data_IF_743408526876
#
_entry.id   IF_743408526876
#
_cell.length_a   1.000
_cell.length_b   1.000
_cell.length_c   1.000
_cell.angle_alpha   90.00
_cell.angle_beta   90.00
_cell.angle_gamma   90.00
#
_symmetry.space_group_name_H-M   'P 1'
#
loop_
_entity.id
_entity.type
_entity.pdbx_description
1 polymer ?
#
# COMPACT_ATOMS: atom_id res chain seq x y z
N UNK A 1 -3.04 24.37 -54.05
CA UNK A 1 -3.65 24.52 -52.62
C UNK A 1 -3.51 22.97 -52.12
N UNK A 2 -2.69 22.87 -51.14
CA UNK A 2 -2.04 21.78 -50.93
C UNK A 2 -3.10 21.25 -49.74
N UNK A 3 -3.16 20.16 -49.77
CA UNK A 3 -4.45 19.69 -48.47
C UNK A 3 -3.39 19.18 -47.45
N UNK A 4 -2.83 19.74 -46.48
CA UNK A 4 -3.08 18.94 -45.38
C UNK A 4 -3.97 17.91 -44.28
N UNK A 5 -3.80 16.51 -44.58
CA UNK A 5 -4.38 15.87 -44.20
C UNK A 5 -4.17 15.32 -42.81
N UNK A 6 -4.90 16.01 -41.67
CA UNK A 6 -4.44 15.43 -40.34
C UNK A 6 -4.99 14.15 -40.18
N UNK A 7 -4.03 13.66 -39.98
CA UNK A 7 -4.37 11.50 -39.21
C UNK A 7 -4.29 11.97 -37.87
N UNK A 8 -5.54 11.57 -37.37
CA UNK A 8 -5.53 11.56 -35.29
C UNK A 8 -4.60 10.61 -34.91
N UNK A 9 -3.77 11.07 -33.84
CA UNK A 9 -3.15 10.03 -33.50
C UNK A 9 -3.99 9.32 -32.49
N UNK A 10 -4.00 8.08 -32.98
CA UNK A 10 -4.87 7.43 -31.81
C UNK A 10 -3.36 6.79 -30.26
N UNK A 11 -3.51 7.55 -29.39
CA UNK A 11 -2.81 6.98 -28.63
C UNK A 11 -2.98 6.31 -27.72
N UNK A 12 -3.09 4.95 -28.04
CA UNK A 12 -2.66 3.39 -27.47
C UNK A 12 -1.98 3.74 -25.99
N UNK A 13 -3.15 4.22 -24.88
CA UNK A 13 -2.53 4.17 -23.66
C UNK A 13 -2.42 2.66 -23.43
N UNK A 14 -2.15 1.82 -23.95
CA UNK A 14 -1.30 0.37 -23.39
C UNK A 14 -1.30 0.72 -21.90
N UNK A 15 -2.19 -0.16 -21.43
CA UNK A 15 -2.05 -0.19 -19.83
C UNK A 15 -0.63 -1.45 -19.87
N UNK A 16 0.26 -0.76 -19.69
CA UNK A 16 1.49 -1.66 -19.35
C UNK A 16 1.43 -2.17 -17.73
N UNK A 17 0.63 -3.60 -18.11
CA UNK A 17 0.88 -4.58 -16.48
C UNK A 17 1.49 -5.88 -16.84
N UNK A 18 3.07 -5.45 -17.51
CA UNK A 18 3.99 -5.78 -16.98
C UNK A 18 4.36 -5.85 -16.15
N UNK A 19 4.49 -6.64 -15.05
CA UNK A 19 4.84 -6.42 -13.61
C UNK A 19 6.46 -6.68 -14.10
N UNK A 20 7.26 -5.23 -13.70
CA UNK A 20 8.69 -6.04 -13.89
C UNK A 20 9.12 -6.83 -12.96
N UNK A 21 9.22 -7.98 -13.09
CA UNK A 21 10.04 -9.07 -12.90
C UNK A 21 11.95 -8.54 -12.96
N UNK A 22 12.09 -7.57 -12.61
CA UNK A 22 13.54 -7.10 -12.71
C UNK A 22 14.66 -8.86 -11.91
N UNK A 23 14.83 -9.16 -13.07
CA UNK A 23 15.76 -10.49 -13.43
C UNK A 23 15.24 -11.75 -12.05
N UNK A 24 15.35 -12.85 -12.64
CA UNK A 24 14.25 -14.15 -11.99
C UNK A 24 14.99 -14.21 -10.61
N UNK A 25 13.53 -14.21 -10.32
CA UNK A 25 13.95 -15.23 -8.59
C UNK A 25 15.24 -14.57 -7.98
N UNK A 26 14.69 -13.40 -7.45
CA UNK A 26 16.15 -13.21 -6.19
C UNK A 26 16.25 -14.52 -5.24
N UNK A 27 16.83 -15.07 -4.55
CA UNK A 27 17.86 -15.28 -3.41
C UNK A 27 16.44 -16.02 -1.90
N UNK A 28 15.76 -17.60 -2.74
CA UNK A 28 15.11 -18.17 -1.61
C UNK A 28 14.47 -17.94 -1.18
N UNK A 29 14.12 -16.51 -0.01
CA UNK A 29 13.04 -15.82 0.61
C UNK A 29 11.53 -15.79 0.08
N UNK A 30 10.75 -16.23 0.12
CA UNK A 30 9.10 -16.10 -1.07
C UNK A 30 8.21 -15.30 0.21
N UNK A 31 7.77 -14.78 -0.29
CA UNK A 31 6.08 -14.54 0.30
C UNK A 31 5.22 -14.68 -1.05
N UNK A 32 4.11 -15.96 0.04
CA UNK A 32 2.94 -16.60 -1.03
C UNK A 32 2.00 -15.92 0.13
N UNK A 33 1.18 -15.88 -1.31
CA UNK A 33 -0.44 -15.15 -0.67
C UNK A 33 -1.00 -16.31 -0.36
N UNK A 34 -2.29 -16.04 0.66
CA UNK A 34 -3.17 -16.76 1.24
C UNK A 34 -3.53 -17.57 0.11
N UNK A 35 -4.28 -18.79 -0.01
CA UNK A 35 -5.05 -19.16 -0.98
C UNK A 35 -6.39 -18.26 -1.54
N UNK A 36 -6.79 -18.10 -0.29
CA UNK A 36 -7.76 -16.97 -0.21
C UNK A 36 -8.10 -15.60 -1.24
N UNK A 37 -7.16 -15.03 -1.15
CA UNK A 37 -6.66 -14.41 -2.01
C UNK A 37 -6.47 -14.09 -3.31
N UNK A 38 -6.84 -15.26 -4.04
CA UNK A 38 -6.99 -15.34 -5.29
C UNK A 38 -8.60 -15.56 -5.82
N UNK A 39 -9.70 -16.45 -4.64
CA UNK A 39 -10.95 -16.51 -4.94
C UNK A 39 -11.35 -15.81 -4.28
N UNK A 40 -11.30 -14.74 -3.65
CA UNK A 40 -12.21 -14.21 -2.76
C UNK A 40 -12.31 -12.57 -3.11
N UNK A 41 -13.35 -11.94 -3.67
CA UNK A 41 -13.09 -10.76 -4.21
C UNK A 41 -13.92 -9.66 -2.82
N UNK A 42 -13.82 -9.72 -1.98
CA UNK A 42 -14.28 -9.20 -1.12
C UNK A 42 -13.15 -7.71 -0.68
N UNK A 43 -13.80 -6.79 -0.91
CA UNK A 43 -13.00 -5.33 -1.48
C UNK A 43 -12.31 -5.28 -0.12
N UNK A 44 -12.46 -5.75 0.96
CA UNK A 44 -11.91 -4.93 2.14
C UNK A 44 -10.52 -5.98 2.36
N UNK A 45 -10.88 -7.43 1.68
CA UNK A 45 -9.67 -8.67 1.85
C UNK A 45 -8.34 -8.02 0.51
N UNK A 46 -8.69 -7.67 -0.24
CA UNK A 46 -8.14 -7.10 -1.58
C UNK A 46 -7.77 -6.19 -1.73
N UNK A 47 -8.40 -5.31 -0.93
CA UNK A 47 -7.21 -3.51 -0.13
C UNK A 47 -5.97 -4.37 0.64
N UNK A 48 -6.47 -5.16 1.55
CA UNK A 48 -5.33 -5.45 2.31
C UNK A 48 -4.25 -6.60 1.21
N UNK A 49 -4.36 -7.42 0.70
CA UNK A 49 -3.74 -7.75 -0.48
C UNK A 49 -2.69 -7.03 -0.78
N UNK A 50 -3.22 -5.63 -1.48
CA UNK A 50 -2.46 -4.88 -2.59
C UNK A 50 -1.58 -4.50 -0.76
N UNK A 51 -1.88 -3.57 0.18
CA UNK A 51 -0.84 -3.84 0.84
C UNK A 51 -0.13 -4.63 1.76
N UNK A 52 -0.31 -6.11 1.69
CA UNK A 52 0.75 -7.25 1.89
C UNK A 52 1.58 -7.32 0.63
N UNK A 53 1.40 -7.49 -0.34
CA UNK A 53 2.24 -7.54 -1.21
C UNK A 53 3.57 -6.51 -1.58
N UNK A 54 2.45 -4.88 -1.43
CA UNK A 54 3.71 -4.02 -1.49
C UNK A 54 4.76 -3.54 -0.31
N UNK A 55 4.38 -4.12 1.31
CA UNK A 55 5.14 -4.67 2.24
C UNK A 55 6.03 -5.44 2.02
N UNK A 56 5.67 -6.62 1.26
CA UNK A 56 6.74 -7.96 1.11
C UNK A 56 7.65 -7.36 -0.04
N UNK A 57 7.39 -6.59 -0.92
CA UNK A 57 8.01 -6.47 -2.31
C UNK A 57 9.41 -5.59 -1.46
N UNK A 58 8.83 -4.43 -0.81
CA UNK A 58 10.02 -3.47 -0.02
C UNK A 58 10.64 -4.49 0.95
N UNK A 59 10.17 -5.53 1.93
CA UNK A 59 10.59 -6.23 3.03
C UNK A 59 12.05 -6.85 1.89
N UNK A 60 11.80 -7.80 0.77
CA UNK A 60 12.56 -8.09 0.05
C UNK A 60 13.78 -7.53 -0.78
N UNK A 61 13.52 -6.72 -0.69
CA UNK A 61 14.06 -5.56 -1.63
C UNK A 61 15.42 -4.77 -0.45
N UNK A 62 14.95 -4.42 1.13
CA UNK A 62 15.53 -4.32 1.83
C UNK A 62 16.55 -5.69 2.26
N UNK A 63 16.00 -6.76 2.07
CA UNK A 63 16.64 -8.25 2.66
C UNK A 63 16.94 -8.25 3.72
N UNK A 64 18.30 -9.49 4.34
CA UNK A 64 17.93 -9.39 5.48
C UNK A 64 17.99 -10.86 6.26
N UNK A 65 18.54 -11.27 7.23
CA UNK A 65 18.31 -12.60 8.04
C UNK A 65 16.85 -13.06 7.98
N UNK A 66 16.26 -12.22 8.50
CA UNK A 66 13.87 -12.48 8.68
C UNK A 66 13.46 -11.02 7.77
N UNK A 67 13.56 -10.93 6.57
CA UNK A 67 12.64 -10.16 6.07
C UNK A 67 11.34 -9.84 6.25
N UNK A 68 10.46 -10.47 6.75
CA UNK A 68 9.18 -10.50 7.41
C UNK A 68 9.47 -9.11 8.77
N UNK A 69 10.66 -9.11 9.26
CA UNK A 69 10.71 -8.12 10.68
C UNK A 69 11.84 -6.73 10.10
N UNK A 70 12.27 -6.97 8.66
CA UNK A 70 12.42 -5.52 7.94
C UNK A 70 11.39 -4.30 7.63
N UNK A 71 11.73 -3.22 8.33
CA UNK A 71 10.86 -2.23 7.24
C UNK A 71 11.34 -1.13 7.69
N UNK A 72 11.22 -0.13 6.92
CA UNK A 72 11.38 1.38 7.24
C UNK A 72 10.27 2.29 7.48
N UNK A 73 10.90 3.31 7.19
CA UNK A 73 9.43 4.27 6.81
C UNK A 73 8.78 4.48 5.80
N UNK A 74 9.54 4.15 4.71
CA UNK A 74 9.08 4.03 3.17
C UNK A 74 8.12 3.42 2.49
N UNK A 75 8.71 1.89 3.32
CA UNK A 75 8.03 0.95 2.94
C UNK A 75 6.46 0.68 3.42
N UNK A 76 6.30 1.26 4.88
CA UNK A 76 5.11 1.02 5.45
C UNK A 76 4.79 2.42 5.21
N UNK A 77 4.68 3.55 4.37
CA UNK A 77 3.79 4.51 4.07
C UNK A 77 3.51 4.39 2.95
N UNK A 78 3.93 3.85 1.98
CA UNK A 78 3.73 2.98 0.19
C UNK A 78 2.91 1.88 0.54
N UNK A 79 3.32 1.05 1.40
CA UNK A 79 2.26 0.06 1.55
C UNK A 79 0.99 0.68 2.32
N UNK A 80 1.05 1.42 3.32
CA UNK A 80 -0.44 2.20 3.19
C UNK A 80 -1.07 2.83 2.24
N UNK A 81 -0.39 3.92 1.88
CA UNK A 81 -1.23 4.49 0.27
C UNK A 81 -1.91 3.91 -0.42
N UNK A 82 -1.03 2.15 -1.21
CA UNK A 82 -1.71 0.87 -1.67
C UNK A 82 -2.67 0.75 -0.86
N UNK A 83 -3.06 0.55 -0.01
CA UNK A 83 -4.13 0.11 0.94
C UNK A 83 -5.17 0.85 1.03
N UNK A 84 -4.73 2.65 0.95
CA UNK A 84 -6.22 3.19 0.86
C UNK A 84 -6.23 3.65 -0.55
N UNK A 85 -5.59 3.52 -1.36
CA UNK A 85 -5.94 3.85 -3.33
C UNK A 85 -6.88 2.32 -3.46
N UNK A 86 -6.39 1.16 -3.45
CA UNK A 86 -6.99 0.09 -3.41
C UNK A 86 -8.38 0.18 -2.57
N UNK A 87 -8.23 0.73 -1.64
CA UNK A 87 -9.73 0.72 -1.02
C UNK A 87 -10.40 1.62 -1.76
N UNK A 88 -10.23 2.46 -1.89
CA UNK A 88 -10.99 3.99 -2.51
C UNK A 88 -11.40 3.28 -4.12
N UNK A 89 -10.31 2.74 -4.91
CA UNK A 89 -11.12 1.97 -6.02
C UNK A 89 -12.22 0.91 -6.22
N UNK A 90 -12.00 -0.27 -4.79
CA UNK A 90 -12.99 -0.99 -4.33
C UNK A 90 -14.51 -0.67 -4.41
N UNK A 91 -14.40 0.91 -3.56
CA UNK A 91 -15.94 1.54 -2.88
C UNK A 91 -16.58 1.74 -4.23
N UNK A 92 -15.86 1.99 -5.61
CA UNK A 92 -16.24 2.73 -6.42
C UNK A 92 -16.82 1.80 -7.70
N UNK A 93 -16.67 0.53 -7.07
CA UNK A 93 -17.09 -0.88 -7.85
C UNK A 93 -17.94 -1.71 -6.90
N UNK A 94 -17.93 -1.82 -5.37
CA UNK A 94 -18.85 -2.12 -4.38
C UNK A 94 -18.99 -0.83 -3.25
N UNK A 95 -20.07 -0.41 -3.88
CA UNK A 95 -21.06 0.88 -3.11
C UNK A 95 -21.59 0.33 -1.83
N UNK A 96 -21.66 -0.86 -1.42
CA UNK A 96 -21.90 -1.57 0.01
C UNK A 96 -21.22 -1.82 0.87
N UNK A 97 -19.82 -1.73 0.40
CA UNK A 97 -18.79 -1.59 0.90
C UNK A 97 -18.02 -0.85 2.21
N UNK A 98 -18.45 -1.37 3.13
CA UNK A 98 -17.63 -0.52 3.97
C UNK A 98 -16.72 -1.53 4.92
N UNK A 99 -15.91 -1.05 5.46
CA UNK A 99 -14.84 -1.35 6.44
C UNK A 99 -14.43 0.19 7.31
N UNK A 100 -15.03 0.47 8.62
CA UNK A 100 -14.56 1.53 9.65
C UNK A 100 -12.98 2.12 9.42
N UNK A 101 -12.35 1.32 9.59
CA UNK A 101 -10.66 1.64 9.39
C UNK A 101 -10.46 2.06 8.64
N UNK A 102 -10.81 1.69 7.40
CA UNK A 102 -10.39 1.98 5.82
C UNK A 102 -11.09 3.08 5.53
N UNK A 103 -12.07 3.03 6.07
CA UNK A 103 -13.05 4.81 5.97
C UNK A 103 -12.22 5.91 6.48
N UNK A 104 -11.81 5.66 7.91
CA UNK A 104 -11.16 6.38 8.53
C UNK A 104 -9.64 6.55 7.88
N UNK A 105 -8.88 6.00 6.99
CA UNK A 105 -7.86 5.97 6.58
C UNK A 105 -7.77 6.97 5.17
N UNK A 106 -8.97 6.82 4.30
CA UNK A 106 -9.48 7.64 3.12
C UNK A 106 -9.53 9.07 4.18
N UNK A 107 -10.02 9.29 5.23
CA UNK A 107 -10.47 10.05 5.79
C UNK A 107 -9.26 11.35 6.08
N UNK A 108 -7.82 9.84 6.80
CA UNK A 108 -6.40 10.44 7.00
C UNK A 108 -5.81 11.01 5.66
N UNK A 109 -5.76 10.36 4.30
CA UNK A 109 -5.28 10.48 3.35
C UNK A 109 -5.94 11.69 2.58
N UNK A 110 -7.16 12.15 2.68
CA UNK A 110 -7.92 13.13 2.45
C UNK A 110 -7.35 14.60 3.13
N UNK A 111 -7.25 14.30 4.41
CA UNK A 111 -6.49 15.40 5.03
C UNK A 111 -4.65 15.86 4.66
N UNK A 112 -4.42 14.87 4.26
CA UNK A 112 -2.99 15.02 4.00
C UNK A 112 -2.13 14.68 4.79
N UNK A 113 -2.42 13.85 5.86
CA UNK A 113 -2.22 13.26 6.86
C UNK A 113 -1.38 11.99 6.77
N UNK A 114 -1.02 11.06 5.78
CA UNK A 114 -1.21 9.51 5.94
C UNK A 114 0.26 9.92 5.98
N UNK A 115 1.47 10.38 5.97
CA UNK A 115 2.82 10.68 6.32
C UNK A 115 2.97 10.47 8.37
N UNK A 116 2.15 11.38 8.47
CA UNK A 116 2.52 11.67 9.93
C UNK A 116 0.96 10.72 10.98
N UNK A 117 0.13 9.77 10.24
CA UNK A 117 -0.28 8.67 10.72
C UNK A 117 0.63 7.69 10.74
N UNK A 118 1.11 7.68 9.20
CA UNK A 118 2.34 6.09 9.26
C UNK A 118 3.00 6.44 10.70
N UNK A 119 3.90 7.85 10.79
CA UNK A 119 4.92 7.65 11.99
C UNK A 119 4.55 7.51 13.21
N UNK A 120 2.80 8.68 13.19
CA UNK A 120 2.45 7.63 14.78
C UNK A 120 2.07 6.70 15.33
N UNK A 121 1.64 5.70 14.34
CA UNK A 121 1.19 4.76 15.03
C UNK A 121 2.05 3.03 14.54
N UNK A 122 3.15 3.61 13.40
CA UNK A 122 4.15 2.10 13.45
C UNK A 122 5.79 3.12 13.07
N UNK A 123 5.80 4.40 13.71
CA UNK A 123 7.22 4.44 13.49
C UNK A 123 8.02 3.67 14.22
N UNK A 124 9.36 3.94 13.96
CA UNK A 124 10.24 2.85 14.85
C UNK A 124 11.26 3.91 14.93
N UNK A 125 12.05 3.79 16.49
CA UNK A 125 12.91 4.79 16.41
C UNK A 125 14.19 4.99 15.54
N UNK A 126 14.50 4.05 15.26
CA UNK A 126 15.47 3.20 13.60
C UNK A 126 14.91 4.19 12.43
N UNK A 127 13.82 4.54 12.29
CA UNK A 127 13.56 5.07 11.20
C UNK A 127 13.72 6.39 10.96
N UNK A 128 14.29 6.66 9.92
CA UNK A 128 14.50 7.72 8.93
C UNK A 128 13.20 8.27 8.62
N UNK A 129 12.97 9.51 9.14
CA UNK A 129 11.73 10.00 8.95
C UNK A 129 11.43 11.44 7.73
N UNK A 130 10.96 12.02 6.95
CA UNK A 130 11.09 12.99 6.23
C UNK A 130 10.96 14.66 6.93
N UNK A 131 11.84 15.50 6.73
CA UNK A 131 11.14 16.50 8.25
C UNK A 131 10.21 17.20 8.04
N UNK A 132 9.45 17.07 6.96
CA UNK A 132 8.16 17.43 6.68
C UNK A 132 7.04 16.90 7.62
N UNK A 133 7.28 15.70 8.33
CA UNK A 133 6.43 15.63 9.13
C UNK A 133 6.13 15.55 10.12
N UNK A 134 4.85 15.97 10.52
CA UNK A 134 4.08 17.23 11.62
C UNK A 134 3.41 16.41 12.62
N UNK A 135 3.55 15.58 13.35
CA UNK A 135 3.13 14.44 13.81
C UNK A 135 1.75 15.14 15.25
N UNK A 136 2.52 16.20 15.21
CA UNK A 136 1.78 16.87 16.09
C UNK A 136 0.48 17.65 15.53
N UNK A 137 0.52 18.21 14.41
CA UNK A 137 -0.65 18.70 13.29
C UNK A 137 -1.86 17.61 13.26
N UNK A 138 -1.15 16.32 12.83
CA UNK A 138 -2.00 15.04 12.83
C UNK A 138 -2.62 14.97 14.30
N UNK A 139 -2.30 15.01 15.25
CA UNK A 139 -2.53 14.20 16.72
C UNK A 139 -3.38 15.47 16.90
N UNK A 140 -3.53 16.56 16.57
CA UNK A 140 -4.52 17.58 16.66
C UNK A 140 -6.01 17.39 16.06
N UNK A 141 -5.69 17.22 14.51
CA UNK A 141 -6.81 16.53 14.01
C UNK A 141 -7.81 15.69 14.28
N UNK A 142 -6.47 14.32 14.86
CA UNK A 142 -7.13 13.09 15.09
C UNK A 142 -8.26 13.38 16.79
N UNK A 143 -7.71 13.90 17.03
CA UNK A 143 -8.65 14.26 18.20
C UNK A 143 -10.29 14.31 17.74
N UNK A 144 -10.55 15.35 17.01
CA UNK A 144 -11.31 16.08 16.05
C UNK A 144 -12.49 14.67 15.64
N UNK A 145 -11.48 13.66 14.66
CA UNK A 145 -12.10 13.22 13.61
C UNK A 145 -12.37 11.62 13.55
N UNK A 146 -11.02 11.74 14.63
CA UNK A 146 -10.96 10.08 14.67
C UNK A 146 -10.44 9.50 16.08
N UNK A 147 -12.07 10.18 17.06
CA UNK A 147 -11.78 9.85 18.33
C UNK A 147 -11.74 8.62 19.16
N UNK A 148 -11.87 7.08 18.29
CA UNK A 148 -11.96 5.95 18.29
C UNK A 148 -11.08 4.85 17.73
N UNK A 149 -10.38 6.16 17.16
CA UNK A 149 -9.07 5.03 16.01
C UNK A 149 -8.77 4.46 16.10
N UNK A 150 -8.24 2.58 15.61
CA UNK A 150 -7.21 1.88 16.23
C UNK A 150 -6.81 1.66 14.78
N UNK A 151 -5.23 1.48 15.22
CA UNK A 151 -4.44 1.54 13.85
C UNK A 151 -4.11 -0.37 13.47
N UNK A 152 -4.18 -0.69 12.98
CA UNK A 152 -4.68 -1.90 11.87
C UNK A 152 -3.48 -2.37 11.15
N UNK A 153 -2.71 -3.79 11.55
CA UNK A 153 -2.06 -4.19 10.17
C UNK A 153 -2.76 -5.50 9.88
N UNK A 154 -2.87 -5.90 9.04
CA UNK A 154 -2.94 -7.41 8.39
C UNK A 154 -2.23 -7.82 7.03
N UNK A 155 -1.76 -8.76 7.29
CA UNK A 155 -0.88 -9.52 6.51
C UNK A 155 -1.47 -10.96 5.55
N UNK A 156 -2.28 -10.56 4.73
CA UNK A 156 -3.04 -12.11 3.60
C UNK A 156 -1.66 -12.88 2.93
N UNK A 157 -0.94 -13.17 3.71
CA UNK A 157 0.05 -14.70 3.10
C UNK A 157 1.13 -14.64 4.48
N UNK A 158 2.42 -15.61 3.67
CA UNK A 158 3.31 -16.19 5.20
C UNK A 158 4.75 -15.91 3.95
N UNK A 159 5.78 -15.88 5.00
CA UNK A 159 6.85 -16.08 4.72
C UNK A 159 7.46 -17.45 4.24
N UNK A 160 7.78 -17.73 3.15
CA UNK A 160 8.81 -18.82 3.44
C UNK A 160 10.49 -18.84 3.20
N UNK A 161 11.01 -19.37 3.83
CA UNK A 161 12.54 -19.09 4.14
C UNK A 161 13.38 -20.07 3.51
N UNK A 162 14.86 -19.72 3.02
CA UNK A 162 15.53 -20.50 2.48
C UNK A 162 16.60 -20.89 4.00
N UNK A 163 16.32 -22.28 4.00
CA UNK A 163 17.25 -22.80 4.84
C UNK A 163 18.76 -22.44 4.44
N UNK A 164 19.66 -21.91 5.18
CA UNK A 164 21.06 -21.96 5.13
C UNK A 164 21.83 -23.67 5.22
#
# INVERSE_FOLDING_TARGET
>A
MHKLVLLPLLLLAACNSEIYLRDGVTDGDSFYLAPQAFEDDDPVLQSWVSYSLMKSACQLDIGGPVPARVSDYSCEYTARRHLVDTWEEQRLEHTDAADPYLDDLIAVQEAGYLDEYTVRYFGRKEWQVPIEVQVDDFSRWQRKHLPRHRPRTRIIGSWGYHQR
#
